data_IF_635726879695
#
_entry.id   IF_635726879695
#
_cell.length_a   1.000
_cell.length_b   1.000
_cell.length_c   1.000
_cell.angle_alpha   90.00
_cell.angle_beta   90.00
_cell.angle_gamma   90.00
#
_symmetry.space_group_name_H-M   'P 1'
#
loop_
_entity.id
_entity.type
_entity.pdbx_description
1 polymer ?
#
# COMPACT_ATOMS: atom_id res chain seq x y z
N UNK A 1 15.95 10.33 14.49
CA UNK A 1 16.32 9.17 14.33
C UNK A 1 15.97 7.84 14.82
N UNK A 2 16.07 6.86 14.22
CA UNK A 2 16.08 5.48 14.50
C UNK A 2 16.51 4.93 16.11
N UNK A 3 15.65 3.65 16.66
CA UNK A 3 16.33 3.47 17.81
C UNK A 3 18.11 2.61 17.39
N UNK A 4 17.94 2.20 16.30
CA UNK A 4 18.95 1.73 16.15
C UNK A 4 20.59 2.90 14.74
N UNK A 5 19.96 3.71 14.55
CA UNK A 5 20.71 4.33 13.61
C UNK A 5 20.59 6.11 13.63
N UNK A 6 20.97 6.40 13.56
CA UNK A 6 20.94 8.53 14.19
C UNK A 6 20.70 8.97 12.80
N UNK A 7 20.81 8.23 11.55
CA UNK A 7 20.15 8.92 10.23
C UNK A 7 19.22 8.00 9.98
N UNK A 8 18.04 8.88 10.14
CA UNK A 8 17.24 7.83 10.00
C UNK A 8 16.23 8.13 8.89
N UNK A 9 15.06 6.63 8.59
CA UNK A 9 14.94 5.98 7.00
C UNK A 9 13.42 6.75 7.28
N UNK A 10 12.78 6.79 5.93
CA UNK A 10 11.58 6.72 5.79
C UNK A 10 10.36 5.90 6.97
N UNK A 11 10.99 5.02 6.37
CA UNK A 11 10.52 3.74 7.35
C UNK A 11 9.89 3.93 8.54
N UNK A 12 11.23 3.73 9.46
CA UNK A 12 11.50 4.06 10.84
C UNK A 12 10.69 5.47 11.16
N UNK A 13 10.59 6.20 10.42
CA UNK A 13 10.13 7.99 10.97
C UNK A 13 8.66 7.60 10.33
N UNK A 14 8.01 7.57 9.37
CA UNK A 14 6.72 7.49 9.38
C UNK A 14 6.76 6.21 9.95
N UNK A 15 6.72 5.08 10.38
CA UNK A 15 6.11 4.39 12.22
C UNK A 15 6.17 5.41 12.98
N UNK A 16 7.14 5.72 13.47
CA UNK A 16 7.08 6.79 14.65
C UNK A 16 5.49 7.46 14.38
N UNK A 17 5.59 8.41 13.74
CA UNK A 17 4.39 9.10 13.18
C UNK A 17 3.26 8.43 13.09
N UNK A 18 3.22 7.50 12.49
CA UNK A 18 1.68 6.74 12.58
C UNK A 18 1.27 5.65 13.81
N UNK A 19 2.31 5.40 14.32
CA UNK A 19 2.27 4.69 16.05
C UNK A 19 2.57 5.26 16.91
N UNK A 20 3.17 6.60 17.26
CA UNK A 20 3.61 6.81 18.07
C UNK A 20 5.09 6.47 18.93
N UNK A 21 5.76 5.19 18.18
CA UNK A 21 6.49 3.99 18.67
C UNK A 21 7.68 4.21 17.89
N UNK A 22 9.11 4.48 18.32
CA UNK A 22 9.98 4.79 17.75
C UNK A 22 10.44 3.22 17.25
N UNK A 23 11.00 3.21 16.18
CA UNK A 23 11.71 1.79 15.90
C UNK A 23 12.85 1.95 15.07
N UNK A 24 13.39 0.69 14.83
CA UNK A 24 14.66 0.58 13.93
C UNK A 24 13.90 0.72 12.34
N UNK A 25 15.25 1.26 11.84
CA UNK A 25 15.43 1.32 10.61
C UNK A 25 15.00 0.47 9.30
N UNK A 26 14.44 0.64 8.44
CA UNK A 26 13.92 -0.53 7.77
C UNK A 26 12.53 -0.98 8.23
N UNK A 27 12.24 -1.25 9.15
CA UNK A 27 11.02 -1.73 9.96
C UNK A 27 9.31 -0.71 9.68
N UNK A 28 8.65 -1.67 9.55
CA UNK A 28 7.24 -0.66 9.28
C UNK A 28 6.36 -0.95 10.38
N UNK A 29 5.84 -0.13 11.41
CA UNK A 29 4.89 -0.34 11.99
C UNK A 29 4.54 -1.40 13.02
N UNK A 30 6.31 -1.77 13.47
CA UNK A 30 6.62 -2.63 14.63
C UNK A 30 7.85 -2.49 15.63
N UNK A 31 7.29 -2.85 16.56
CA UNK A 31 8.26 -1.93 17.61
C UNK A 31 10.05 -3.18 17.82
N UNK A 32 10.42 -2.67 18.94
CA UNK A 32 12.26 -2.17 18.70
C UNK A 32 12.62 -3.86 18.98
N UNK A 33 11.42 -4.67 18.83
CA UNK A 33 12.06 -6.20 19.43
C UNK A 33 11.94 -6.82 18.31
N UNK A 34 11.70 -6.40 16.95
CA UNK A 34 11.20 -6.75 15.74
C UNK A 34 12.95 -7.11 15.40
N UNK A 35 13.30 -8.41 14.79
CA UNK A 35 15.06 -8.48 14.00
C UNK A 35 14.51 -8.32 12.57
N UNK A 36 15.08 -7.09 11.72
CA UNK A 36 14.97 -7.41 10.26
C UNK A 36 15.61 -8.69 9.46
N UNK A 37 14.61 -8.77 8.26
CA UNK A 37 15.28 -10.22 8.03
C UNK A 37 14.47 -11.37 8.87
N UNK A 38 13.67 -11.23 9.81
CA UNK A 38 13.65 -12.76 10.77
C UNK A 38 11.45 -12.63 10.77
N UNK A 39 11.52 -13.32 10.03
CA UNK A 39 9.95 -13.38 9.75
C UNK A 39 8.88 -13.85 11.27
N UNK A 40 9.97 -14.55 11.80
CA UNK A 40 9.64 -14.97 12.72
C UNK A 40 9.41 -13.94 14.36
N UNK A 41 10.08 -12.91 13.97
CA UNK A 41 10.55 -11.89 15.27
C UNK A 41 8.86 -10.85 14.89
N UNK A 42 8.12 -10.77 13.83
CA UNK A 42 6.95 -9.97 13.46
C UNK A 42 6.48 -10.54 14.51
N UNK A 43 6.36 -11.41 14.78
CA UNK A 43 4.52 -12.35 15.23
C UNK A 43 4.14 -11.69 16.91
N UNK A 44 3.36 -10.72 17.16
CA UNK A 44 3.10 -9.87 18.23
C UNK A 44 4.15 -8.70 18.68
N UNK A 45 4.80 -8.62 17.68
CA UNK A 45 5.42 -7.23 17.91
C UNK A 45 5.12 -6.08 16.82
N UNK A 46 3.84 -5.97 16.15
CA UNK A 46 2.94 -5.42 15.81
C UNK A 46 2.06 -4.43 16.28
N UNK A 47 2.49 -3.10 16.15
CA UNK A 47 1.87 -1.53 16.65
C UNK A 47 0.88 -0.81 15.94
N UNK A 48 -0.38 -0.73 16.63
CA UNK A 48 -1.51 -0.17 15.57
C UNK A 48 -1.14 0.74 15.31
N UNK A 49 -1.36 1.27 13.89
CA UNK A 49 -1.45 3.04 13.56
C UNK A 49 -2.68 3.64 13.73
N UNK A 50 -2.34 4.31 14.05
CA UNK A 50 -3.54 5.74 13.97
C UNK A 50 -4.87 5.29 12.96
N UNK A 51 -4.21 5.00 11.61
CA UNK A 51 -4.94 4.43 10.75
C UNK A 51 -5.91 3.32 10.95
N UNK A 52 -5.67 1.77 11.63
CA UNK A 52 -6.20 1.29 11.83
C UNK A 52 -6.94 0.93 13.44
N UNK A 53 -6.55 1.97 13.67
CA UNK A 53 -7.51 2.57 15.01
C UNK A 53 -8.61 3.13 14.67
N UNK A 54 -8.57 4.15 13.50
CA UNK A 54 -9.55 5.20 13.05
C UNK A 54 -10.33 3.97 12.48
N UNK A 55 -10.18 3.10 11.51
CA UNK A 55 -11.13 1.65 11.29
C UNK A 55 -11.78 0.99 12.36
N UNK A 56 -11.08 0.65 13.15
CA UNK A 56 -11.91 0.38 14.30
C UNK A 56 -12.92 1.01 14.76
N UNK A 57 -13.04 2.12 14.58
CA UNK A 57 -14.23 2.96 15.36
C UNK A 57 -14.97 3.01 13.76
N UNK A 58 -14.92 2.79 13.02
CA UNK A 58 -15.88 2.86 11.72
C UNK A 58 -15.71 4.69 10.93
N UNK A 59 -14.41 5.30 10.92
CA UNK A 59 -14.25 5.84 10.02
C UNK A 59 -13.77 5.70 8.91
N UNK A 60 -13.92 6.50 7.91
CA UNK A 60 -13.56 6.00 6.79
C UNK A 60 -11.65 6.93 6.65
N UNK A 61 -11.20 6.13 5.72
CA UNK A 61 -9.80 5.88 5.64
C UNK A 61 -9.40 6.39 4.69
N UNK A 62 -7.79 7.18 4.18
CA UNK A 62 -7.56 6.74 2.68
C UNK A 62 -6.08 7.46 3.05
N UNK A 63 -5.28 6.69 1.46
CA UNK A 63 -3.79 6.70 1.37
C UNK A 63 -3.58 7.65 0.29
N UNK A 64 -3.12 8.48 0.27
CA UNK A 64 -2.69 9.31 -1.32
C UNK A 64 -1.13 9.45 -1.52
N UNK A 65 -0.33 9.03 -2.24
CA UNK A 65 0.71 9.53 -2.70
C UNK A 65 1.22 9.32 -3.94
N UNK A 66 2.09 9.95 -4.57
CA UNK A 66 3.25 9.77 -5.90
C UNK A 66 3.99 8.71 -5.88
N UNK A 67 4.45 8.34 -4.76
CA UNK A 67 5.63 7.12 -4.51
C UNK A 67 4.22 5.42 -4.60
N UNK A 68 5.18 4.37 -4.88
CA UNK A 68 3.99 3.31 -5.17
C UNK A 68 3.92 3.13 -3.39
N UNK A 69 2.04 2.87 -3.51
CA UNK A 69 1.27 2.43 -2.59
C UNK A 69 2.47 1.31 -1.24
N UNK A 70 2.94 0.65 -1.95
CA UNK A 70 3.62 -0.42 -0.98
C UNK A 70 4.79 -0.05 -0.47
N UNK A 71 5.78 1.57 -0.73
CA UNK A 71 7.13 2.29 -0.81
C UNK A 71 6.85 2.43 0.78
N UNK A 72 7.69 2.75 1.62
CA UNK A 72 8.09 2.68 3.10
C UNK A 72 7.05 3.83 4.00
N UNK A 73 6.72 5.10 3.21
CA UNK A 73 6.02 6.38 3.83
C UNK A 73 4.44 5.78 3.96
N UNK A 74 3.89 5.08 2.74
CA UNK A 74 2.12 4.87 2.09
C UNK A 74 1.99 3.49 3.40
N UNK A 75 2.94 2.82 3.23
CA UNK A 75 2.79 1.32 3.42
C UNK A 75 2.56 1.25 5.59
N UNK A 76 3.53 2.18 5.91
CA UNK A 76 3.68 2.30 7.17
C UNK A 76 2.37 2.54 8.25
N UNK A 77 1.45 3.41 7.14
CA UNK A 77 0.00 3.41 7.93
C UNK A 77 -0.79 2.22 7.68
N UNK A 78 -0.73 0.73 6.88
CA UNK A 78 -1.60 -0.08 7.00
C UNK A 78 -0.78 -1.67 7.06
N UNK A 79 0.48 -1.84 7.18
CA UNK A 79 1.30 -2.72 7.09
C UNK A 79 2.24 -3.19 7.67
N UNK A 80 2.13 -3.83 8.63
CA UNK A 80 3.35 -4.62 9.80
C UNK A 80 4.45 -5.09 9.32
N UNK A 81 5.79 -4.46 8.91
CA UNK A 81 6.61 -5.44 8.16
C UNK A 81 8.11 -5.40 8.74
N UNK A 82 8.65 -6.72 9.06
CA UNK A 82 10.16 -6.58 9.45
C UNK A 82 11.16 -6.18 8.18
N UNK A 83 10.74 -5.77 7.46
CA UNK A 83 11.77 -4.89 6.18
C UNK A 83 10.78 -4.23 5.26
N UNK A 84 11.02 -2.66 5.02
CA UNK A 84 10.08 -2.20 4.08
C UNK A 84 10.32 -2.34 2.72
N UNK A 85 11.41 -3.47 2.04
CA UNK A 85 11.15 -4.24 1.13
C UNK A 85 10.67 -4.95 0.41
N UNK A 86 9.98 -5.38 1.27
CA UNK A 86 8.77 -6.85 1.50
C UNK A 86 7.58 -6.14 0.52
N UNK A 87 7.81 -5.75 -0.51
CA UNK A 87 6.68 -5.04 -1.23
C UNK A 87 5.54 -5.47 -2.14
N UNK A 88 6.11 -7.39 -2.08
CA UNK A 88 5.18 -8.54 -2.44
C UNK A 88 5.79 -9.69 -1.92
N UNK A 89 4.97 -10.71 -2.72
CA UNK A 89 5.35 -12.05 -2.12
C UNK A 89 7.06 -12.63 -2.66
N UNK A 90 7.52 -12.07 -3.73
CA UNK A 90 8.62 -12.48 -4.05
C UNK A 90 9.71 -12.30 -3.09
N UNK A 91 9.82 -11.17 -2.56
CA UNK A 91 10.61 -10.21 -1.60
C UNK A 91 10.44 -11.21 -0.75
N UNK A 92 9.39 -11.49 -0.09
CA UNK A 92 9.38 -12.47 1.14
C UNK A 92 9.61 -14.03 1.27
N UNK A 93 9.39 -14.54 0.08
CA UNK A 93 9.53 -16.06 -0.35
C UNK A 93 10.93 -15.89 -0.21
N UNK A 94 12.09 -15.56 -0.20
CA UNK A 94 13.08 -15.44 -0.07
C UNK A 94 14.10 -15.86 1.50
N UNK A 95 13.20 -15.44 2.17
CA UNK A 95 13.66 -15.49 3.72
C UNK A 95 13.09 -16.91 4.50
N UNK A 96 14.19 -16.96 5.89
CA UNK A 96 13.67 -18.16 6.58
C UNK A 96 12.75 -18.34 7.04
N UNK A 97 11.63 -18.87 6.88
CA UNK A 97 10.36 -18.78 7.64
C UNK A 97 9.30 -18.14 6.86
N UNK A 98 9.53 -17.76 5.44
CA UNK A 98 8.37 -17.02 5.06
C UNK A 98 7.22 -16.82 5.18
N UNK A 99 6.42 -17.90 5.53
CA UNK A 99 5.04 -18.22 6.12
C UNK A 99 4.61 -17.22 7.65
N UNK A 100 5.56 -16.78 8.19
CA UNK A 100 5.35 -16.11 8.92
C UNK A 100 5.33 -14.29 8.75
N UNK A 101 6.05 -14.19 7.36
CA UNK A 101 5.24 -12.85 6.84
C UNK A 101 4.43 -12.92 6.00
N UNK A 102 3.36 -11.51 6.08
CA UNK A 102 3.40 -10.83 4.69
C UNK A 102 3.88 -9.92 4.11
N UNK A 103 3.45 -9.79 2.51
CA UNK A 103 4.11 -8.94 1.92
C UNK A 103 3.15 -7.47 2.09
N UNK A 104 3.72 -6.22 1.94
CA UNK A 104 2.97 -5.09 2.00
C UNK A 104 1.75 -5.21 0.92
N UNK A 105 1.37 -5.29 0.14
CA UNK A 105 1.21 -5.42 -1.19
C UNK A 105 -0.74 -6.48 -0.67
N UNK A 106 -0.44 -7.41 0.00
CA UNK A 106 -1.19 -8.11 0.52
C UNK A 106 -2.15 -7.72 1.56
N UNK A 107 -1.23 -7.02 2.50
CA UNK A 107 -1.63 -6.24 3.75
C UNK A 107 -2.41 -5.38 3.38
N UNK A 108 -2.35 -4.63 2.54
CA UNK A 108 -3.67 -3.31 2.02
C UNK A 108 -5.06 -4.02 1.76
N UNK A 109 -4.91 -5.27 0.97
CA UNK A 109 -6.50 -5.97 0.61
C UNK A 109 -6.64 -7.01 1.76
N UNK A 110 -6.19 -7.36 2.24
CA UNK A 110 -6.66 -7.57 3.87
C UNK A 110 -6.94 -7.48 5.21
N UNK A 111 -6.82 -5.95 5.43
CA UNK A 111 -7.07 -4.76 5.98
C UNK A 111 -8.30 -4.97 7.00
N UNK A 112 -9.22 -5.24 5.73
CA UNK A 112 -10.92 -5.86 6.44
C UNK A 112 -10.74 -6.82 7.36
N UNK A 113 -9.92 -7.55 6.68
CA UNK A 113 -10.22 -9.15 7.83
C UNK A 113 -8.99 -8.90 8.59
N UNK A 114 -8.22 -8.54 9.23
CA UNK A 114 -6.84 -8.17 10.09
C UNK A 114 -7.69 -7.16 10.81
N UNK A 115 -8.18 -6.59 11.04
CA UNK A 115 -9.00 -5.11 11.83
C UNK A 115 -10.28 -5.23 12.55
N UNK A 116 -10.99 -5.64 13.84
CA UNK A 116 -12.20 -5.59 13.95
C UNK A 116 -13.10 -4.59 13.78
N UNK A 117 -14.20 -4.95 13.08
CA UNK A 117 -15.02 -4.08 12.09
C UNK A 117 -14.55 -2.79 11.58
N UNK A 118 -13.26 -3.21 10.73
CA UNK A 118 -13.10 -2.70 9.41
C UNK A 118 -13.59 -3.10 8.21
N UNK A 119 -14.00 -2.12 7.32
CA UNK A 119 -14.63 -2.79 5.92
C UNK A 119 -13.44 -2.80 4.97
N UNK A 120 -11.77 -2.19 5.30
CA UNK A 120 -11.02 -1.76 4.58
C UNK A 120 -10.90 -0.26 4.21
N UNK A 121 -9.90 -0.01 3.69
CA UNK A 121 -9.40 1.11 3.09
C UNK A 121 -10.24 1.36 2.28
N UNK A 122 -11.37 3.02 2.12
CA UNK A 122 -12.27 3.59 1.39
C UNK A 122 -11.25 4.48 -0.09
N UNK A 123 -10.08 4.83 0.19
CA UNK A 123 -9.19 5.13 -0.99
C UNK A 123 -7.67 4.47 -0.76
N UNK A 124 -7.19 4.36 -1.32
CA UNK A 124 -5.39 3.93 -1.77
C UNK A 124 -5.12 4.43 -3.42
N UNK A 125 -4.36 5.55 -3.62
CA UNK A 125 -4.02 6.65 -4.58
C UNK A 125 -2.70 6.24 -4.69
N UNK A 126 -2.00 5.92 -5.63
CA UNK A 126 -0.67 6.14 -5.76
C UNK A 126 0.24 5.28 -7.05
N UNK A 127 1.40 5.17 -7.07
CA UNK A 127 2.28 4.01 -8.22
C UNK A 127 2.15 2.84 -7.38
N UNK A 128 3.26 1.59 -7.80
CA UNK A 128 3.43 0.62 -7.25
C UNK A 128 2.55 -0.82 -7.93
N UNK A 129 2.03 -0.87 -9.24
CA UNK A 129 0.94 -1.25 -9.91
C UNK A 129 1.44 -3.07 -10.01
N UNK A 130 3.07 -2.95 -10.20
CA UNK A 130 3.71 -4.31 -10.33
C UNK A 130 3.56 -5.08 -9.09
N UNK A 131 3.51 -4.83 -7.92
CA UNK A 131 3.39 -5.42 -6.49
C UNK A 131 1.95 -5.89 -6.19
N UNK A 132 1.18 -5.62 -7.29
CA UNK A 132 -0.14 -6.28 -7.13
C UNK A 132 -0.47 -7.23 -8.21
N UNK A 133 0.18 -7.11 -9.53
CA UNK A 133 0.29 -7.64 -10.48
C UNK A 133 0.70 -8.90 -10.55
N UNK A 134 0.38 -10.28 -10.85
CA UNK A 134 0.77 -11.50 -11.86
C UNK A 134 2.08 -11.55 -12.44
N UNK A 135 2.93 -12.51 -12.11
CA UNK A 135 4.15 -12.40 -13.18
C UNK A 135 4.19 -13.02 -14.18
N UNK A 136 2.95 -12.36 -14.96
CA UNK A 136 2.90 -13.44 -16.00
C UNK A 136 2.89 -12.31 -17.39
N UNK A 137 3.34 -12.18 -18.96
CA UNK A 137 3.33 -11.64 -19.62
C UNK A 137 2.13 -11.05 -20.23
N UNK A 138 1.72 -9.36 -20.30
CA UNK A 138 0.80 -8.99 -20.20
C UNK A 138 -0.01 -8.42 -19.30
N UNK A 139 0.24 -8.65 -18.16
CA UNK A 139 -0.50 -8.52 -16.67
C UNK A 139 -0.59 -6.60 -16.81
N UNK A 140 0.29 -6.15 -17.10
CA UNK A 140 0.57 -4.87 -16.60
C UNK A 140 -0.62 -4.12 -17.99
N UNK A 141 -1.54 -3.57 -17.39
CA UNK A 141 -2.29 -3.39 -18.65
C UNK A 141 -1.98 -1.87 -19.64
N UNK A 142 -1.03 -1.19 -19.10
CA UNK A 142 -0.16 -0.21 -19.63
C UNK A 142 0.98 -0.50 -20.92
N UNK A 143 2.04 -1.36 -19.73
CA UNK A 143 2.76 -1.35 -20.49
C UNK A 143 2.92 -2.74 -21.05
N UNK A 144 2.13 -4.03 -20.83
CA UNK A 144 2.15 -5.15 -21.08
C UNK A 144 2.94 -6.11 -20.67
N UNK A 145 3.88 -5.54 -19.48
CA UNK A 145 4.89 -6.26 -18.91
C UNK A 145 4.37 -6.92 -17.87
N UNK A 146 5.38 -7.97 -17.42
CA UNK A 146 4.82 -8.98 -16.26
C UNK A 146 4.49 -8.12 -14.59
N UNK A 147 3.29 -8.14 -13.92
CA UNK A 147 3.77 -7.94 -12.67
C UNK A 147 4.82 -8.50 -11.70
N UNK A 148 4.90 -8.57 -10.49
CA UNK A 148 5.88 -8.84 -9.64
C UNK A 148 5.50 -10.42 -8.93
N UNK A 149 4.49 -10.64 -8.58
CA UNK A 149 4.09 -11.36 -7.45
C UNK A 149 3.92 -12.62 -8.44
N UNK A 150 4.95 -13.89 -7.25
CA UNK A 150 4.88 -15.48 -8.06
C UNK A 150 3.57 -16.09 -7.34
N UNK A 151 3.13 -15.69 -6.56
CA UNK A 151 1.24 -16.42 -5.70
C UNK A 151 0.79 -16.83 -6.82
N UNK A 152 0.66 -15.91 -7.51
CA UNK A 152 -0.57 -16.17 -8.82
C UNK A 152 -1.78 -15.41 -8.55
N UNK A 153 -1.66 -14.51 -7.67
CA UNK A 153 -2.53 -13.52 -7.04
C UNK A 153 -2.44 -12.31 -8.08
N UNK A 154 -3.79 -11.43 -8.25
CA UNK A 154 -4.26 -10.52 -8.49
C UNK A 154 -4.65 -9.98 -7.94
N UNK A 155 -4.02 -9.36 -6.86
CA UNK A 155 -4.19 -7.89 -5.69
C UNK A 155 -5.12 -6.86 -6.08
N UNK A 156 -5.46 -6.60 -7.33
CA UNK A 156 -6.14 -5.69 -8.24
C UNK A 156 -7.83 -5.78 -8.08
N UNK A 157 -7.85 -7.54 -8.75
CA UNK A 157 -9.02 -7.68 -8.88
C UNK A 157 -9.78 -8.23 -7.42
N UNK A 158 -8.38 -9.05 -6.24
CA UNK A 158 -9.15 -8.96 -4.99
C UNK A 158 -9.89 -8.26 -4.16
N UNK A 159 -9.25 -6.78 -4.57
CA UNK A 159 -9.65 -5.30 -4.37
C UNK A 159 -11.45 -5.20 -4.70
N UNK A 160 -11.75 -5.98 -5.76
CA UNK A 160 -13.29 -5.62 -6.31
C UNK A 160 -14.16 -6.58 -6.07
N UNK A 161 -13.44 -7.44 -5.57
CA UNK A 161 -13.80 -9.31 -4.78
C UNK A 161 -13.93 -8.86 -3.51
N UNK A 162 -13.10 -8.15 -2.81
CA UNK A 162 -13.52 -7.87 -1.58
C UNK A 162 -14.51 -7.02 -0.92
N UNK A 163 -14.38 -5.48 -1.87
CA UNK A 163 -15.70 -4.46 -1.48
C UNK A 163 -16.50 -4.26 -2.51
N UNK A 164 -17.72 -3.92 -1.61
CA UNK A 164 -18.99 -3.36 -2.69
C UNK A 164 -19.12 -2.44 -2.84
N UNK A 165 -19.48 -1.75 -4.13
CA UNK A 165 -19.00 -0.54 -4.71
C UNK A 165 -17.70 0.24 -4.94
N UNK A 166 -16.98 -0.98 -5.39
CA UNK A 166 -15.12 -0.76 -5.72
C UNK A 166 -15.03 -0.04 -6.81
N UNK A 167 -14.05 0.39 -7.42
CA UNK A 167 -13.01 0.12 -8.33
C UNK A 167 -11.57 0.45 -8.26
N UNK A 168 -11.07 -0.20 -9.36
CA UNK A 168 -10.04 -0.31 -9.80
C UNK A 168 -9.59 0.72 -10.90
N UNK A 169 -8.73 1.51 -11.07
CA UNK A 169 -8.12 2.58 -11.95
C UNK A 169 -6.65 2.89 -12.00
N UNK A 170 -6.09 2.77 -13.44
CA UNK A 170 -4.69 2.69 -13.33
C UNK A 170 -3.99 3.82 -14.61
N UNK A 171 -5.49 4.58 -15.32
CA UNK A 171 -4.84 5.50 -16.21
C UNK A 171 -5.97 6.84 -15.16
N UNK A 172 -5.22 8.15 -16.03
CA UNK A 172 -6.40 9.17 -15.45
C UNK A 172 -7.81 9.52 -16.26
N UNK A 173 -8.11 8.54 -17.34
CA UNK A 173 -9.53 9.22 -17.98
C UNK A 173 -10.20 8.67 -16.99
N UNK A 174 -10.04 7.36 -16.87
CA UNK A 174 -10.87 6.33 -15.90
C UNK A 174 -10.88 6.93 -13.95
N UNK A 175 -9.52 7.25 -13.75
CA UNK A 175 -9.94 8.02 -12.35
C UNK A 175 -10.74 9.46 -12.42
N UNK A 176 -11.01 10.62 -13.67
CA UNK A 176 -11.57 11.50 -13.88
C UNK A 176 -13.10 10.85 -13.50
N UNK A 177 -13.61 10.01 -14.96
CA UNK A 177 -14.98 9.40 -14.93
C UNK A 177 -15.12 8.38 -13.61
N UNK A 178 -14.83 8.22 -12.42
CA UNK A 178 -15.11 7.57 -11.53
C UNK A 178 -16.46 8.60 -10.64
N UNK A 179 -17.54 8.09 -10.68
CA UNK A 179 -18.63 8.12 -9.50
C UNK A 179 -18.66 8.10 -8.36
N UNK A 180 -18.34 9.68 -7.58
CA UNK A 180 -18.29 9.12 -6.20
C UNK A 180 -19.40 9.05 -5.31
N UNK A 181 -20.36 9.19 -6.08
CA UNK A 181 -21.42 9.01 -5.08
C UNK A 181 -22.13 7.13 -5.20
N UNK A 182 -21.75 6.53 -6.22
CA UNK A 182 -21.66 5.26 -6.22
C UNK A 182 -20.46 4.09 -6.21
N UNK A 183 -19.50 4.96 -5.89
CA UNK A 183 -18.15 4.26 -5.36
C UNK A 183 -17.43 4.21 -3.90
N UNK A 184 -17.59 3.48 -2.83
CA UNK A 184 -16.90 3.64 -1.48
C UNK A 184 -16.13 3.36 -1.56
N UNK A 185 -15.02 2.25 -2.27
CA UNK A 185 -13.57 1.84 -2.27
C UNK A 185 -13.07 2.49 -4.09
N UNK A 186 -12.10 2.87 -3.25
CA UNK A 186 -10.81 3.03 -4.71
C UNK A 186 -9.63 3.06 -4.48
N UNK A 187 -9.14 2.36 -5.44
CA UNK A 187 -7.96 1.68 -5.53
C UNK A 187 -7.13 2.42 -6.99
N UNK A 188 -6.28 3.22 -6.68
CA UNK A 188 -5.69 3.33 -8.31
C UNK A 188 -4.28 3.43 -8.23
N UNK A 189 -3.53 2.97 -9.17
CA UNK A 189 -2.23 2.27 -9.09
C UNK A 189 -1.76 2.53 -10.33
N UNK A 190 -1.74 4.31 -10.89
CA UNK A 190 -1.01 4.78 -11.91
C UNK A 190 -0.15 4.57 -12.53
N UNK A 191 1.18 3.54 -11.88
CA UNK A 191 2.43 3.37 -12.57
C UNK A 191 2.68 2.11 -12.39
N UNK A 192 3.37 1.71 -12.94
CA UNK A 192 4.46 -0.09 -12.15
C UNK A 192 5.43 0.38 -10.93
N UNK A 193 5.61 1.33 -10.61
CA UNK A 193 6.48 1.70 -9.74
C UNK A 193 6.25 2.78 -9.10
N UNK A 194 7.13 4.05 -8.81
CA UNK A 194 6.58 5.61 -8.42
C UNK A 194 5.86 6.75 -9.88
N UNK A 195 5.04 6.65 -9.40
CA UNK A 195 4.71 8.13 -10.48
C UNK A 195 5.25 8.88 -10.71
N UNK A 196 5.34 9.34 -12.03
CA UNK A 196 6.67 10.18 -12.73
C UNK A 196 6.51 11.49 -12.17
N UNK A 197 7.32 12.28 -12.63
CA UNK A 197 7.50 13.94 -11.95
C UNK A 197 6.20 14.11 -12.51
N UNK A 198 5.96 15.75 -12.10
CA UNK A 198 4.71 16.54 -12.80
C UNK A 198 5.44 16.88 -13.66
N UNK A 199 6.54 17.05 -14.27
CA UNK A 199 7.19 18.07 -15.29
C UNK A 199 7.03 16.94 -16.91
N UNK A 200 7.64 15.42 -16.11
CA UNK A 200 7.76 14.17 -17.25
C UNK A 200 6.12 13.85 -17.59
N UNK A 201 5.53 13.61 -16.80
CA UNK A 201 4.01 12.81 -17.00
C UNK A 201 3.09 13.46 -18.08
N UNK A 202 3.53 14.74 -19.01
CA UNK A 202 2.56 14.98 -19.92
C UNK A 202 2.72 14.04 -21.85
N UNK A 203 3.64 12.89 -21.09
CA UNK A 203 4.17 11.60 -22.25
C UNK A 203 3.78 10.78 -21.64
N UNK A 204 3.19 10.42 -20.37
CA UNK A 204 2.28 9.16 -20.21
C UNK A 204 1.10 8.76 -20.96
N UNK A 205 1.38 7.16 -21.04
CA UNK A 205 0.63 6.83 -21.97
C UNK A 205 -0.94 6.86 -21.50
N UNK A 206 -1.14 5.85 -20.35
CA UNK A 206 -2.35 5.88 -19.30
C UNK A 206 -2.74 7.36 -18.92
N UNK A 207 -1.53 8.64 -18.95
CA UNK A 207 -1.44 9.66 -18.02
C UNK A 207 -1.86 9.55 -16.86
N UNK A 208 -1.62 10.49 -15.90
CA UNK A 208 -1.60 10.60 -14.52
C UNK A 208 -1.87 11.48 -13.64
N UNK A 209 -3.15 11.36 -13.03
CA UNK A 209 -4.06 12.24 -11.90
C UNK A 209 -2.48 13.07 -11.06
N UNK A 210 -2.64 14.65 -11.05
CA UNK A 210 -1.33 15.00 -10.36
C UNK A 210 -2.10 14.58 -8.41
N UNK A 211 -0.68 15.01 -7.67
CA UNK A 211 -1.15 14.42 -5.79
C UNK A 211 -2.51 15.47 -5.56
N UNK A 212 -2.40 16.66 -6.14
CA UNK A 212 -3.81 17.14 -5.54
C UNK A 212 -5.45 17.30 -6.15
N UNK A 213 -5.08 16.50 -7.39
CA UNK A 213 -6.48 15.83 -8.10
C UNK A 213 -6.74 14.65 -7.26
N UNK A 214 -5.89 13.67 -7.12
CA UNK A 214 -5.75 12.48 -5.91
C UNK A 214 -6.66 13.00 -4.52
N UNK A 215 -5.75 13.95 -4.40
CA UNK A 215 -6.21 14.54 -2.49
C UNK A 215 -8.04 14.80 -2.62
N UNK A 216 -8.06 15.72 -3.77
CA UNK A 216 -9.23 16.33 -4.26
C UNK A 216 -10.61 14.90 -4.03
N UNK A 217 -10.01 14.04 -5.01
CA UNK A 217 -10.94 12.97 -5.09
C UNK A 217 -10.86 12.56 -3.81
N UNK A 218 -10.19 11.78 -3.08
CA UNK A 218 -10.12 10.97 -1.50
C UNK A 218 -11.06 11.90 -1.18
N UNK A 219 -10.65 13.22 -0.71
CA UNK A 219 -11.67 14.18 0.07
C UNK A 219 -13.12 13.86 0.21
N UNK A 220 -13.34 14.15 -1.52
CA UNK A 220 -14.84 13.97 -1.92
C UNK A 220 -15.43 12.83 -1.43
N UNK A 221 -14.82 11.75 -1.96
CA UNK A 221 -15.09 10.36 -1.90
C UNK A 221 -15.22 10.01 -0.06
N UNK A 222 -14.90 10.20 0.83
CA UNK A 222 -14.45 10.03 1.94
C UNK A 222 -15.70 10.85 3.20
N UNK A 223 -16.14 12.07 2.65
CA UNK A 223 -16.88 12.46 3.16
C UNK A 223 -18.48 12.24 3.01
#
# INVERSE_FOLDING_TARGET
YNTDSQVPDSAGTMSAMVTGIKTDRGVLSVNQQVIRSNCNSSLGNEVPTFLEIAEQKGMSTGIVSTARITHATPAANYAHSIERDHEDDRDVTRLTNPENCRDIASQLIELNVNIANSDGLEVALGGGRRSFLQRVDGADPETGEQGERLDGRDLTQEWLDAHQNSAYVWNKRDFENIDINATDHLLGLFQPSHMQYAYDNQSDIGGEPTLSEMTSKAIDLLS
#
